data_IF_424648175730
#
_entry.id   IF_424648175730
#
_cell.length_a   1.000
_cell.length_b   1.000
_cell.length_c   1.000
_cell.angle_alpha   90.00
_cell.angle_beta   90.00
_cell.angle_gamma   90.00
#
_symmetry.space_group_name_H-M   'P 1'
#
loop_
_entity.id
_entity.type
_entity.pdbx_description
1 polymer ?
#
# COMPACT_ATOMS: atom_id res chain seq x y z
N UNK A 1 78.74 -9.05 -2.38
CA UNK A 1 78.86 -8.46 -0.71
C UNK A 1 77.57 -8.34 -0.55
N UNK A 2 77.47 -9.43 0.29
CA UNK A 2 75.83 -9.37 1.11
C UNK A 2 75.76 -8.65 2.33
N UNK A 3 75.08 -7.69 2.93
CA UNK A 3 74.70 -7.09 2.97
C UNK A 3 73.34 -7.48 3.85
N UNK A 4 73.82 -7.70 5.32
CA UNK A 4 72.62 -8.25 6.39
C UNK A 4 71.30 -7.25 6.67
N UNK A 5 70.35 -8.51 6.67
CA UNK A 5 68.89 -8.31 7.28
C UNK A 5 68.95 -7.60 8.58
N UNK A 6 68.35 -6.61 8.84
CA UNK A 6 68.48 -5.93 10.60
C UNK A 6 67.11 -5.94 10.79
N UNK A 7 67.46 -6.93 11.75
CA UNK A 7 65.79 -7.64 12.50
C UNK A 7 65.16 -6.86 13.63
N UNK A 8 64.31 -5.98 13.60
CA UNK A 8 64.17 -4.94 14.15
C UNK A 8 62.80 -5.92 15.12
N UNK A 9 62.86 -6.12 16.07
CA UNK A 9 62.52 -6.36 17.28
C UNK A 9 61.25 -5.60 18.05
N UNK A 10 59.96 -5.62 18.12
CA UNK A 10 59.13 -5.12 18.69
C UNK A 10 59.14 -4.95 20.28
N UNK A 11 59.58 -3.05 20.91
CA UNK A 11 59.63 -3.37 22.39
C UNK A 11 58.76 -3.09 22.28
N UNK A 12 57.84 -4.22 23.58
CA UNK A 12 56.46 -4.79 24.22
C UNK A 12 56.75 -3.46 25.33
N UNK A 13 55.98 -2.03 25.34
CA UNK A 13 55.89 -1.61 26.26
C UNK A 13 55.04 -1.51 27.23
N UNK A 14 54.75 -2.10 28.38
CA UNK A 14 53.62 -1.92 29.29
C UNK A 14 53.54 -0.90 30.20
N UNK A 15 52.36 -0.25 30.08
CA UNK A 15 52.02 0.90 30.78
C UNK A 15 51.23 0.39 31.83
N UNK A 16 51.95 0.54 33.03
CA UNK A 16 51.19 0.12 34.62
C UNK A 16 50.43 1.62 34.67
N UNK A 17 48.89 1.38 34.98
CA UNK A 17 48.34 2.25 36.26
C UNK A 17 47.96 3.63 35.11
N UNK A 18 46.52 3.16 35.25
CA UNK A 18 45.40 4.68 34.97
C UNK A 18 44.23 4.41 34.30
N UNK A 19 43.01 4.41 35.11
CA UNK A 19 42.35 4.71 34.30
C UNK A 19 41.07 3.37 33.42
N UNK A 20 40.46 3.15 34.25
CA UNK A 20 39.67 2.12 33.73
C UNK A 20 38.30 3.15 32.57
N UNK A 21 38.96 3.03 31.85
CA UNK A 21 38.24 3.82 30.33
C UNK A 21 37.11 2.53 30.12
N UNK A 22 35.61 3.27 30.32
CA UNK A 22 34.74 2.24 30.59
C UNK A 22 34.65 2.15 28.97
N UNK A 23 34.39 0.62 29.05
CA UNK A 23 33.88 -0.36 27.38
C UNK A 23 32.52 0.41 27.44
N UNK A 24 33.08 2.05 26.27
CA UNK A 24 31.56 2.30 26.02
C UNK A 24 30.83 2.11 24.65
N UNK A 25 30.81 0.71 24.66
CA UNK A 25 29.72 0.41 23.55
C UNK A 25 28.88 -1.36 23.95
N UNK A 26 28.10 -0.65 24.76
CA UNK A 26 26.68 -1.46 25.13
C UNK A 26 26.44 -2.37 23.96
N UNK A 27 26.58 -3.20 23.73
CA UNK A 27 25.86 -4.90 22.75
C UNK A 27 24.56 -3.87 22.75
N UNK A 28 24.02 -3.74 21.31
CA UNK A 28 23.04 -3.54 21.32
C UNK A 28 21.96 -4.28 21.70
N UNK A 29 21.10 -4.20 23.00
CA UNK A 29 20.16 -5.02 23.05
C UNK A 29 19.15 -5.83 22.00
N UNK A 30 19.46 -7.30 22.00
CA UNK A 30 18.36 -7.95 20.97
C UNK A 30 16.73 -7.84 21.50
N UNK A 31 16.32 -6.40 21.41
CA UNK A 31 14.59 -6.19 22.03
C UNK A 31 14.54 -5.25 21.33
N UNK A 32 15.95 -4.08 20.67
CA UNK A 32 15.19 -3.17 19.70
C UNK A 32 15.30 -3.40 18.07
N UNK A 33 15.59 -5.12 18.13
CA UNK A 33 15.10 -5.51 16.47
C UNK A 33 13.67 -6.65 16.90
N UNK A 34 12.89 -6.29 18.11
CA UNK A 34 11.18 -6.52 18.38
C UNK A 34 10.21 -5.54 17.37
N UNK A 35 11.23 -4.12 17.45
CA UNK A 35 10.43 -3.38 17.20
C UNK A 35 10.73 -2.91 15.79
N UNK A 36 11.91 -3.45 14.97
CA UNK A 36 12.19 -3.75 13.53
C UNK A 36 11.12 -4.70 12.94
N UNK A 37 11.18 -6.01 13.27
CA UNK A 37 10.04 -6.84 13.48
C UNK A 37 8.80 -6.37 12.95
N UNK A 38 7.63 -5.05 13.76
CA UNK A 38 7.21 -4.59 12.86
C UNK A 38 7.24 -4.57 11.76
N UNK A 39 8.43 -3.71 11.21
CA UNK A 39 8.88 -3.96 9.82
C UNK A 39 8.23 -5.14 8.55
N UNK A 40 6.95 -5.84 9.67
CA UNK A 40 6.24 -7.02 8.92
C UNK A 40 5.62 -6.44 7.33
N UNK A 41 5.98 -6.28 6.12
CA UNK A 41 5.10 -5.81 5.35
C UNK A 41 3.41 -6.13 5.49
N UNK A 42 3.15 -4.97 5.60
CA UNK A 42 1.83 -5.33 6.69
C UNK A 42 1.05 -4.81 5.38
N UNK A 43 -0.57 -5.99 5.93
CA UNK A 43 -1.61 -5.88 4.37
C UNK A 43 -1.49 -4.48 3.74
N UNK A 44 -1.61 -3.91 4.82
CA UNK A 44 -1.43 -1.81 4.46
C UNK A 44 -0.21 -1.47 3.42
N UNK A 45 0.71 -1.96 3.10
CA UNK A 45 1.79 -1.81 2.21
C UNK A 45 1.38 -2.38 0.58
N UNK A 46 0.93 -4.00 1.16
CA UNK A 46 0.48 -3.96 0.10
C UNK A 46 -0.48 -3.46 -0.47
N UNK A 47 -1.68 -2.85 0.17
CA UNK A 47 -2.89 -2.28 -0.53
C UNK A 47 -1.90 -0.72 -1.04
N UNK A 48 -1.14 -0.54 -0.61
CA UNK A 48 -0.44 0.60 -1.50
C UNK A 48 -0.10 0.39 -2.55
N UNK A 49 0.68 -0.75 -2.46
CA UNK A 49 1.56 -1.25 -3.74
C UNK A 49 0.40 -1.89 -4.89
N UNK A 50 -1.07 -2.09 -4.34
CA UNK A 50 -2.02 -2.81 -5.37
C UNK A 50 -2.93 -1.29 -5.81
N UNK A 51 -2.84 -0.46 -5.51
CA UNK A 51 -3.37 0.74 -5.49
C UNK A 51 -2.41 1.59 -6.88
N UNK A 52 -1.16 1.22 -6.61
CA UNK A 52 -0.17 1.68 -7.17
C UNK A 52 -0.31 0.96 -8.64
N UNK A 53 -0.42 -0.19 -8.64
CA UNK A 53 -0.46 -0.76 -9.95
C UNK A 53 -2.12 -1.29 -10.65
N UNK A 54 -3.09 -1.00 -9.60
CA UNK A 54 -4.04 -0.86 -10.41
C UNK A 54 -4.51 0.18 -10.73
N UNK A 55 -3.89 1.51 -10.33
CA UNK A 55 -4.08 3.04 -11.02
C UNK A 55 -3.40 3.13 -12.61
N UNK A 56 -2.34 1.91 -12.67
CA UNK A 56 -1.82 1.93 -14.00
C UNK A 56 -3.09 1.70 -15.17
N UNK A 57 -4.03 0.54 -14.58
CA UNK A 57 -5.41 0.16 -15.34
C UNK A 57 -5.98 1.13 -15.17
N UNK A 58 -5.61 1.96 -16.47
CA UNK A 58 -6.41 3.02 -16.80
C UNK A 58 -7.65 3.93 -15.92
N UNK A 59 -6.85 4.12 -14.74
CA UNK A 59 -8.18 5.13 -13.73
C UNK A 59 -8.76 5.77 -14.35
N UNK A 60 -10.09 5.77 -14.68
CA UNK A 60 -10.62 7.04 -15.20
C UNK A 60 -11.07 8.20 -14.68
N UNK A 61 -10.96 9.51 -15.17
CA UNK A 61 -11.64 10.71 -14.87
C UNK A 61 -13.16 10.86 -14.28
N UNK A 62 -13.77 11.12 -12.99
CA UNK A 62 -14.73 11.37 -13.01
C UNK A 62 -15.37 11.72 -13.68
N UNK A 63 -15.25 12.66 -14.43
CA UNK A 63 -16.16 13.49 -15.91
C UNK A 63 -16.81 12.42 -16.68
N UNK A 64 -15.77 11.40 -17.23
CA UNK A 64 -16.39 10.40 -17.79
C UNK A 64 -17.45 9.58 -17.50
N UNK A 65 -17.21 9.08 -16.20
CA UNK A 65 -17.74 8.20 -15.51
C UNK A 65 -19.26 8.69 -15.19
N UNK A 66 -19.45 10.16 -14.79
CA UNK A 66 -20.82 10.91 -14.67
C UNK A 66 -21.28 11.26 -15.80
N UNK A 67 -20.59 11.39 -17.23
CA UNK A 67 -21.15 11.43 -18.66
C UNK A 67 -21.66 10.10 -18.76
N UNK A 68 -21.17 9.23 -19.08
CA UNK A 68 -22.52 7.52 -18.99
C UNK A 68 -22.81 6.93 -17.97
N UNK A 69 -22.65 6.99 -16.60
CA UNK A 69 -23.64 7.02 -15.28
C UNK A 69 -24.79 8.01 -15.93
N UNK A 70 -25.00 9.20 -15.98
CA UNK A 70 -26.25 10.04 -16.56
C UNK A 70 -26.96 9.32 -17.42
N UNK A 71 -26.35 9.04 -18.59
CA UNK A 71 -27.06 8.65 -19.72
C UNK A 71 -27.56 7.09 -19.34
N UNK A 72 -27.26 6.20 -18.60
CA UNK A 72 -27.85 5.05 -17.75
C UNK A 72 -28.99 5.32 -17.28
N UNK A 73 -28.87 6.54 -16.10
CA UNK A 73 -29.74 6.71 -15.26
C UNK A 73 -30.85 7.57 -15.93
N UNK A 74 -31.01 8.17 -17.10
CA UNK A 74 -31.52 8.44 -17.70
C UNK A 74 -32.29 7.30 -18.80
N UNK A 75 -32.00 6.60 -19.44
CA UNK A 75 -32.34 5.55 -19.88
C UNK A 75 -32.80 4.68 -19.32
N UNK A 76 -32.93 4.48 -17.93
CA UNK A 76 -33.11 3.67 -17.14
C UNK A 76 -34.86 3.89 -17.04
N UNK A 77 -34.68 5.55 -16.32
CA UNK A 77 -35.86 6.33 -15.62
C UNK A 77 -36.81 6.26 -17.37
N UNK A 78 -36.61 6.64 -18.71
CA UNK A 78 -37.36 6.75 -19.74
C UNK A 78 -37.83 4.83 -19.76
N UNK A 79 -37.38 3.52 -19.57
CA UNK A 79 -37.57 2.44 -19.56
C UNK A 79 -39.09 2.27 -18.45
N UNK A 80 -38.52 2.69 -17.38
CA UNK A 80 -39.62 2.67 -16.19
C UNK A 80 -40.80 3.33 -16.41
N UNK A 81 -40.89 4.71 -17.30
CA UNK A 81 -41.93 5.52 -17.61
C UNK A 81 -43.07 4.66 -18.55
N UNK A 82 -41.96 4.36 -19.41
CA UNK A 82 -42.47 3.70 -20.86
C UNK A 82 -42.99 2.18 -20.01
N UNK A 83 -43.00 2.01 -19.25
CA UNK A 83 -43.62 0.07 -18.75
C UNK A 83 -44.60 0.95 -17.93
N UNK A 84 -44.33 1.61 -17.25
CA UNK A 84 -45.77 2.21 -16.14
C UNK A 84 -46.59 2.75 -16.96
N UNK A 85 -46.53 3.35 -18.08
CA UNK A 85 -47.40 4.01 -18.88
C UNK A 85 -48.34 2.88 -19.27
N UNK A 86 -47.55 1.57 -20.05
CA UNK A 86 -47.70 0.75 -20.78
C UNK A 86 -48.82 -0.36 -19.61
N UNK A 87 -48.52 -0.21 -18.60
CA UNK A 87 -49.29 -1.30 -17.17
C UNK A 87 -50.52 -0.35 -16.95
N UNK A 88 -50.26 0.98 -16.83
CA UNK A 88 -51.49 1.88 -16.29
C UNK A 88 -52.72 1.28 -17.59
N UNK A 89 -52.01 1.55 -19.22
CA UNK A 89 -53.08 1.37 -20.26
C UNK A 89 -53.72 0.21 -20.18
N UNK A 90 -52.79 -0.81 -19.95
CA UNK A 90 -53.20 -2.39 -20.17
C UNK A 90 -54.20 -2.73 -18.55
N UNK A 91 -54.12 -2.02 -17.90
CA UNK A 91 -55.05 -1.87 -16.09
C UNK A 91 -56.43 -1.62 -16.82
N UNK A 92 -56.41 -0.50 -17.15
CA UNK A 92 -57.73 0.14 -17.40
C UNK A 92 -58.66 -0.18 -19.03
N UNK A 93 -57.62 -0.69 -19.75
CA UNK A 93 -57.88 -1.50 -20.67
C UNK A 93 -58.65 -2.87 -20.48
N UNK A 94 -58.35 -3.36 -19.67
CA UNK A 94 -58.53 -4.97 -19.36
C UNK A 94 -60.27 -4.57 -18.03
N UNK A 95 -60.17 -3.57 -16.92
CA UNK A 95 -61.41 -3.02 -16.38
C UNK A 95 -61.90 -2.63 -17.30
N UNK A 96 -62.32 -2.52 -18.39
CA UNK A 96 -63.01 -1.89 -19.35
C UNK A 96 -63.51 -2.57 -19.92
N UNK A 97 -62.92 -4.42 -20.28
CA UNK A 97 -63.22 -4.94 -21.34
C UNK A 97 -63.80 -5.79 -20.58
N UNK A 98 -64.03 -5.91 -19.58
CA UNK A 98 -64.69 -7.18 -17.91
C UNK A 98 -65.43 -6.62 -17.61
N UNK A 99 -66.03 -5.27 -17.56
CA UNK A 99 -66.78 -4.58 -16.79
C UNK A 99 -68.60 -4.29 -17.41
#
# INVERSE_FOLDING_TARGET
MVGARGSRRPVRRTPEGGETERKGRATRRRGDDEDDAERRTGPVTFVNESVGELRKVVWPTAEQMRTYFIVVLVFVVFMIALVSLLDLAFGTALLRLFS
#
